data_IF_285124971117
#
_entry.id   IF_285124971117
#
_cell.length_a   1.000
_cell.length_b   1.000
_cell.length_c   1.000
_cell.angle_alpha   90.00
_cell.angle_beta   90.00
_cell.angle_gamma   90.00
#
_symmetry.space_group_name_H-M   'P 1'
#
loop_
_entity.id
_entity.type
_entity.pdbx_description
1 polymer ?
#
# COMPACT_ATOMS: atom_id res chain seq x y z
N UNK A 1 6.02 3.42 -15.60
CA UNK A 1 7.00 3.35 -14.07
C UNK A 1 5.65 2.18 -13.54
N UNK A 2 6.10 1.46 -12.18
CA UNK A 2 5.30 0.71 -11.69
C UNK A 2 5.26 0.68 -10.17
N UNK A 3 4.18 1.17 -9.66
CA UNK A 3 3.79 1.55 -8.47
C UNK A 3 2.71 0.48 -7.74
N UNK A 4 3.06 0.50 -6.61
CA UNK A 4 2.39 -0.70 -5.79
C UNK A 4 1.96 0.29 -4.64
N UNK A 5 0.23 0.35 -4.53
CA UNK A 5 -0.42 1.02 -3.50
C UNK A 5 -0.66 -0.01 -2.40
N UNK A 6 -0.16 0.27 -1.15
CA UNK A 6 -0.24 -0.51 0.07
C UNK A 6 -1.53 0.14 0.84
N UNK A 7 -1.93 -0.05 2.03
CA UNK A 7 -2.66 0.55 3.09
C UNK A 7 -4.08 0.32 3.09
N UNK A 8 -4.40 1.08 3.82
CA UNK A 8 -6.04 0.74 4.13
C UNK A 8 -6.78 0.74 3.29
N UNK A 9 -8.39 0.00 3.17
CA UNK A 9 -8.93 -0.30 1.89
C UNK A 9 -10.56 0.29 1.94
N UNK A 10 -10.35 1.48 2.88
CA UNK A 10 -11.55 2.04 3.91
C UNK A 10 -12.14 3.43 3.16
N UNK A 11 -11.28 3.74 2.30
CA UNK A 11 -11.36 5.14 1.47
C UNK A 11 -11.21 4.95 -0.11
N UNK A 12 -11.29 5.96 -0.70
CA UNK A 12 -10.89 6.03 -1.97
C UNK A 12 -9.72 6.81 -2.89
N UNK A 13 -8.48 6.67 -1.62
CA UNK A 13 -7.74 7.09 -1.86
C UNK A 13 -6.78 6.90 -3.10
N UNK A 14 -6.95 5.63 -3.41
CA UNK A 14 -6.39 4.72 -4.32
C UNK A 14 -7.02 5.30 -5.69
N UNK A 15 -7.87 5.55 -5.94
CA UNK A 15 -8.68 5.94 -6.77
C UNK A 15 -8.27 6.98 -7.58
N UNK A 16 -8.42 7.86 -6.50
CA UNK A 16 -7.80 9.07 -6.28
C UNK A 16 -6.15 9.38 -6.64
N UNK A 17 -5.59 8.83 -6.70
CA UNK A 17 -4.14 8.92 -7.24
C UNK A 17 -4.29 8.02 -8.90
N UNK A 18 -5.18 7.11 -9.04
CA UNK A 18 -5.05 6.49 -10.64
C UNK A 18 -5.63 7.14 -11.17
N UNK A 19 -6.54 8.20 -11.06
CA UNK A 19 -7.33 9.47 -11.77
C UNK A 19 -6.68 10.10 -12.19
N UNK A 20 -6.08 10.64 -10.85
CA UNK A 20 -4.97 11.96 -10.91
C UNK A 20 -3.74 11.96 -11.89
N UNK A 21 -3.41 10.63 -11.92
CA UNK A 21 -1.84 10.10 -12.61
C UNK A 21 -2.20 9.17 -13.99
N UNK A 22 -3.35 9.63 -14.53
CA UNK A 22 -4.13 9.55 -15.86
C UNK A 22 -3.22 9.15 -16.86
N UNK A 23 -2.38 11.02 -16.81
CA UNK A 23 -1.62 11.46 -17.92
C UNK A 23 0.02 11.28 -17.95
N UNK A 24 0.36 10.23 -16.65
CA UNK A 24 1.27 9.72 -16.61
C UNK A 24 1.51 8.36 -17.26
N UNK A 25 3.20 7.55 -17.79
CA UNK A 25 3.08 6.66 -17.70
C UNK A 25 3.01 5.39 -16.63
N UNK A 26 2.35 5.55 -15.69
CA UNK A 26 1.90 4.64 -14.51
C UNK A 26 1.66 3.49 -14.63
N UNK A 27 1.76 2.33 -14.10
CA UNK A 27 0.76 1.07 -13.69
C UNK A 27 0.84 0.76 -12.71
N UNK A 28 -0.34 0.97 -11.66
CA UNK A 28 -0.74 0.82 -10.76
C UNK A 28 -1.32 -0.82 -10.44
N UNK A 29 -0.86 -1.05 -9.11
CA UNK A 29 -1.14 -2.08 -8.23
C UNK A 29 -1.16 -2.26 -7.11
N UNK A 30 -2.26 -3.39 -6.26
CA UNK A 30 -2.27 -2.96 -4.68
C UNK A 30 -3.20 -4.45 -4.32
N UNK A 31 -3.30 -4.72 -2.87
CA UNK A 31 -4.08 -5.84 -2.47
C UNK A 31 -5.22 -5.45 -3.14
N UNK A 32 -5.66 -7.12 -2.55
CA UNK A 32 -7.42 -7.45 -2.79
C UNK A 32 -7.34 -6.46 -1.77
N UNK A 33 -9.03 -5.50 -2.41
CA UNK A 33 -10.14 -4.41 -1.67
C UNK A 33 -10.97 -5.43 -1.09
N UNK A 34 -11.21 -6.63 -1.75
CA UNK A 34 -12.95 -7.36 -1.40
C UNK A 34 -12.56 -8.47 -0.47
N UNK A 35 -12.93 -7.48 0.73
CA UNK A 35 -12.56 -8.32 1.93
C UNK A 35 -12.96 -9.83 2.33
N UNK A 36 -14.53 -9.93 1.65
CA UNK A 36 -14.68 -11.86 1.49
C UNK A 36 -13.88 -12.60 0.83
N UNK A 37 -13.55 -11.98 -0.21
CA UNK A 37 -12.80 -12.76 -0.81
C UNK A 37 -11.50 -12.81 -0.55
N UNK A 38 -10.82 -11.69 0.16
CA UNK A 38 -9.33 -11.85 0.90
C UNK A 38 -9.20 -12.39 2.22
N UNK A 39 -10.06 -12.62 2.83
CA UNK A 39 -10.29 -12.81 4.05
C UNK A 39 -10.60 -14.58 4.03
N UNK A 40 -11.56 -15.19 2.64
CA UNK A 40 -11.81 -16.36 2.64
C UNK A 40 -10.80 -17.57 2.02
N UNK A 41 -10.11 -16.54 1.16
CA UNK A 41 -9.01 -17.13 -0.13
C UNK A 41 -8.63 -18.21 0.27
N UNK A 42 -7.58 -18.81 1.40
CA UNK A 42 -7.03 -19.73 2.10
C UNK A 42 -7.71 -20.57 1.89
N UNK A 43 -9.04 -20.57 2.68
CA UNK A 43 -9.98 -21.88 2.53
C UNK A 43 -10.61 -22.15 1.92
N UNK A 44 -11.14 -21.30 0.97
CA UNK A 44 -11.90 -21.14 -0.42
C UNK A 44 -11.02 -22.03 -1.43
N UNK A 45 -9.58 -22.32 -1.59
CA UNK A 45 -8.43 -23.23 -2.35
C UNK A 45 -7.51 -23.95 -1.58
N UNK A 46 -7.31 -23.90 -0.38
CA UNK A 46 -6.67 -24.83 0.39
C UNK A 46 -7.53 -25.96 1.39
N UNK A 47 -8.38 -26.01 0.54
CA UNK A 47 -9.70 -26.96 2.07
C UNK A 47 -9.90 -26.12 3.35
N UNK A 48 -10.95 -26.15 3.98
CA UNK A 48 -12.04 -25.82 4.82
C UNK A 48 -10.84 -25.67 6.01
N UNK A 49 -11.15 -24.86 7.15
CA UNK A 49 -10.47 -24.84 8.51
C UNK A 49 -11.07 -24.42 9.67
N UNK A 50 -11.76 -24.87 10.60
CA UNK A 50 -12.80 -25.15 12.09
C UNK A 50 -12.03 -24.36 12.65
N UNK A 51 -10.53 -23.68 12.86
CA UNK A 51 -9.82 -23.60 13.96
C UNK A 51 -9.92 -21.79 13.00
N UNK A 52 -9.98 -20.68 13.95
CA UNK A 52 -9.99 -19.65 13.54
C UNK A 52 -8.73 -18.68 13.51
N UNK A 53 -7.83 -18.62 14.37
CA UNK A 53 -6.54 -18.92 13.88
C UNK A 53 -6.02 -19.50 12.61
N UNK A 54 -6.06 -20.66 12.37
CA UNK A 54 -5.86 -21.36 11.03
C UNK A 54 -6.44 -20.64 9.65
N UNK A 55 -7.58 -20.58 9.86
CA UNK A 55 -8.50 -20.14 8.98
C UNK A 55 -7.91 -18.39 8.32
N UNK A 56 -7.23 -17.49 9.83
CA UNK A 56 -6.89 -16.24 8.89
C UNK A 56 -5.39 -16.50 8.38
N UNK A 57 -4.62 -17.77 9.17
CA UNK A 57 -3.52 -17.92 8.80
C UNK A 57 -3.32 -18.25 7.20
N UNK A 58 -4.09 -18.91 7.20
CA UNK A 58 -4.43 -19.25 5.65
C UNK A 58 -4.28 -18.42 4.93
N UNK A 59 -5.49 -17.40 4.88
CA UNK A 59 -5.65 -16.34 4.03
C UNK A 59 -4.78 -15.17 4.07
N UNK A 60 -4.03 -15.18 5.60
CA UNK A 60 -3.05 -14.06 5.18
C UNK A 60 -1.37 -14.60 4.36
N UNK A 61 -1.21 -15.54 4.07
CA UNK A 61 -0.48 -16.73 3.73
C UNK A 61 -0.71 -16.60 2.24
N UNK A 62 -1.86 -16.47 2.18
CA UNK A 62 -2.23 -16.62 0.47
C UNK A 62 -1.94 -14.90 -0.22
N UNK A 63 -2.64 -14.18 0.87
CA UNK A 63 -2.28 -12.79 0.21
C UNK A 63 -1.20 -12.01 0.30
N UNK A 64 0.18 -12.84 1.38
CA UNK A 64 1.46 -12.57 1.42
C UNK A 64 2.10 -12.87 -0.07
N UNK A 65 1.31 -13.78 -0.82
CA UNK A 65 1.99 -13.70 -2.17
C UNK A 65 2.14 -13.55 -2.98
N UNK A 66 0.76 -12.14 -3.05
CA UNK A 66 0.70 -11.51 -3.84
C UNK A 66 0.72 -10.13 -3.46
N UNK A 67 1.07 -9.77 -1.61
CA UNK A 67 1.46 -8.26 -1.38
C UNK A 67 3.50 -8.42 -2.05
N UNK A 68 4.05 -9.43 -1.51
CA UNK A 68 5.38 -9.70 -0.97
C UNK A 68 5.93 -9.53 -3.00
N UNK A 69 4.81 -10.35 -4.18
CA UNK A 69 5.21 -9.78 -5.40
C UNK A 69 5.41 -8.69 -5.80
N UNK A 70 3.90 -7.67 -5.51
CA UNK A 70 3.41 -6.82 -5.53
C UNK A 70 4.48 -5.43 -5.00
N UNK A 71 5.19 -5.76 -3.74
CA UNK A 71 6.53 -4.88 -3.33
C UNK A 71 7.43 -5.20 -4.39
N UNK A 72 7.66 -6.73 -4.07
CA UNK A 72 9.26 -6.88 -4.93
C UNK A 72 9.33 -6.47 -6.74
N UNK A 73 7.94 -5.97 -7.23
CA UNK A 73 8.35 -5.84 -8.68
C UNK A 73 8.28 -4.56 -8.67
N UNK A 74 7.88 -3.50 -7.91
CA UNK A 74 7.41 -2.38 -7.72
C UNK A 74 8.45 -1.38 -7.78
N UNK A 75 8.83 0.01 -8.90
CA UNK A 75 9.77 0.86 -9.23
C UNK A 75 9.76 2.27 -7.61
N UNK A 76 8.27 2.06 -7.09
CA UNK A 76 7.61 3.23 -6.02
C UNK A 76 6.85 2.24 -5.53
N UNK A 77 6.97 2.24 -3.86
CA UNK A 77 5.71 1.70 -2.90
C UNK A 77 5.17 3.14 -2.64
N UNK A 78 3.61 3.11 -2.37
CA UNK A 78 2.74 3.81 -1.85
C UNK A 78 2.48 3.20 -0.66
N UNK A 79 2.51 3.78 0.64
CA UNK A 79 1.74 3.01 1.43
C UNK A 79 0.78 3.92 2.22
N UNK A 80 -0.68 3.75 2.68
CA UNK A 80 -1.87 4.53 3.46
C UNK A 80 -1.80 4.17 4.40
N UNK A 81 -1.55 5.38 5.14
CA UNK A 81 -1.78 5.04 6.87
C UNK A 81 -3.19 5.79 6.76
N UNK A 82 -4.37 5.19 7.41
CA UNK A 82 -5.93 6.37 7.68
C UNK A 82 -6.17 5.99 8.73
N UNK A 83 -7.93 6.72 9.32
CA UNK A 83 -7.90 6.29 10.44
C UNK A 83 -8.68 5.55 11.70
N UNK A 84 -9.15 4.23 10.32
CA UNK A 84 -10.11 2.80 10.96
C UNK A 84 -8.80 2.45 11.24
N UNK A 85 -9.31 1.40 12.32
CA UNK A 85 -8.25 0.22 13.22
C UNK A 85 -6.67 0.71 12.96
N UNK A 86 -5.98 -0.32 13.63
CA UNK A 86 -4.37 -0.19 13.48
C UNK A 86 -4.06 0.01 12.75
N UNK A 87 -4.18 -0.81 11.85
CA UNK A 87 -3.34 -0.85 10.24
C UNK A 87 -2.28 -1.75 10.43
N UNK A 88 -1.59 -2.68 11.18
CA UNK A 88 -0.57 -3.39 11.14
C UNK A 88 -0.22 -4.28 10.06
N UNK A 89 -0.94 -4.08 8.90
CA UNK A 89 -0.67 -4.97 7.77
C UNK A 89 -0.08 -3.64 6.78
N UNK A 90 -0.58 -2.11 7.16
CA UNK A 90 0.38 -1.36 6.31
C UNK A 90 1.88 -1.04 6.71
N UNK A 91 2.06 -1.26 8.11
CA UNK A 91 3.10 -0.80 8.87
C UNK A 91 4.22 -2.01 8.39
N UNK A 92 3.75 -3.26 8.50
CA UNK A 92 4.52 -4.24 7.86
C UNK A 92 4.88 -4.23 6.61
N UNK A 93 4.20 -3.93 5.40
CA UNK A 93 4.44 -3.96 3.96
C UNK A 93 5.21 -2.69 4.25
N UNK A 94 5.38 -1.90 5.06
CA UNK A 94 6.23 -0.03 4.89
C UNK A 94 7.60 -1.16 5.59
N UNK A 95 7.27 -1.72 5.97
CA UNK A 95 9.09 -2.09 6.45
C UNK A 95 9.23 -3.63 5.62
N UNK A 96 8.79 -3.80 5.44
CA UNK A 96 9.44 -4.74 4.13
C UNK A 96 9.79 -4.24 3.14
N UNK A 97 8.94 -3.26 2.29
CA UNK A 97 9.64 -2.64 1.18
C UNK A 97 10.49 -1.67 1.92
N UNK A 98 10.93 -1.18 3.26
CA UNK A 98 12.14 -0.25 3.54
C UNK A 98 13.32 -1.47 3.62
N UNK A 99 12.65 -2.69 4.20
CA UNK A 99 13.86 -3.65 4.20
C UNK A 99 14.74 -4.19 2.77
N UNK A 100 13.46 -3.86 1.49
CA UNK A 100 14.04 -4.43 0.41
C UNK A 100 14.98 -3.08 -0.43
N UNK A 101 15.08 -1.72 0.55
CA UNK A 101 15.85 -0.70 -0.38
C UNK A 101 14.50 -0.03 -1.10
N UNK A 102 13.19 -0.46 -1.28
CA UNK A 102 12.14 0.28 -2.08
C UNK A 102 12.24 1.38 -2.04
N UNK A 103 11.77 2.56 -2.96
CA UNK A 103 11.62 3.90 -2.63
C UNK A 103 10.31 3.96 -2.38
N UNK A 104 9.67 4.58 -1.53
CA UNK A 104 8.38 4.91 -0.59
C UNK A 104 8.31 6.18 -0.27
N UNK A 105 7.00 6.01 -0.69
CA UNK A 105 6.20 7.39 -0.39
C UNK A 105 5.00 7.06 0.58
N UNK A 106 4.80 7.65 2.08
CA UNK A 106 3.98 7.35 2.93
C UNK A 106 2.87 8.46 2.49
N UNK A 107 1.68 7.96 3.11
CA UNK A 107 0.51 9.13 2.62
C UNK A 107 0.15 9.02 3.97
N UNK A 108 -0.27 9.67 5.06
CA UNK A 108 -1.02 9.83 6.34
C UNK A 108 -1.15 10.94 6.68
N UNK A 109 -2.32 10.69 7.72
CA UNK A 109 -2.62 12.53 8.37
C UNK A 109 -1.60 12.95 9.26
N UNK A 110 -2.14 14.18 9.53
CA UNK A 110 -1.04 15.05 10.52
C UNK A 110 -0.46 14.05 12.11
N UNK A 111 -1.98 13.66 12.02
CA UNK A 111 -2.07 12.74 13.81
C UNK A 111 -1.49 12.15 13.98
N UNK A 112 -0.88 11.20 12.81
CA UNK A 112 -0.27 9.61 12.75
C UNK A 112 1.55 10.43 12.64
N UNK A 113 2.30 11.77 12.99
CA UNK A 113 2.91 11.95 12.92
C UNK A 113 4.11 11.42 14.01
N UNK A 114 3.53 11.33 15.01
CA UNK A 114 4.45 10.34 16.23
C UNK A 114 4.08 8.69 16.27
N UNK A 115 3.49 8.23 15.84
CA UNK A 115 2.95 6.70 15.64
C UNK A 115 3.62 6.51 14.52
N UNK A 116 4.10 7.26 13.20
CA UNK A 116 4.31 6.19 12.37
C UNK A 116 6.21 7.28 11.82
N UNK A 117 6.82 7.73 13.34
CA UNK A 117 7.73 8.39 13.04
C UNK A 117 9.47 8.06 12.52
N UNK A 118 9.19 6.24 12.43
CA UNK A 118 10.22 5.16 12.06
C UNK A 118 9.63 4.77 10.58
N UNK A 119 8.41 4.77 10.27
CA UNK A 119 7.99 4.44 8.98
C UNK A 119 8.28 5.87 8.28
N UNK A 120 8.36 7.27 8.76
CA UNK A 120 7.95 8.23 7.82
C UNK A 120 10.17 8.52 7.99
N UNK A 121 10.83 7.65 8.58
CA UNK A 121 12.55 8.27 8.66
C UNK A 121 12.54 7.21 7.17
N UNK A 122 11.73 6.16 7.12
CA UNK A 122 12.13 5.00 6.15
C UNK A 122 12.02 5.80 4.93
N UNK A 123 10.75 6.57 4.85
CA UNK A 123 10.39 7.13 3.41
C UNK A 123 11.19 8.43 2.97
N UNK A 124 11.08 8.25 1.42
CA UNK A 124 11.69 9.67 0.45
C UNK A 124 10.35 10.77 0.61
N UNK A 125 9.31 10.52 1.10
CA UNK A 125 8.09 11.74 0.61
C UNK A 125 7.43 10.97 1.95
N UNK A 126 7.05 12.39 2.27
CA UNK A 126 5.92 12.50 3.01
C UNK A 126 4.52 12.82 2.65
N UNK A 127 3.29 12.46 2.13
CA UNK A 127 2.22 13.09 2.18
C UNK A 127 1.21 13.11 2.84
N UNK A 128 -0.23 14.06 2.89
CA UNK A 128 -1.15 14.06 3.39
C UNK A 128 -1.76 13.88 2.89
N UNK A 129 -2.47 14.29 1.54
CA UNK A 129 -3.26 13.95 0.60
C UNK A 129 -3.02 13.60 -0.95
N UNK A 130 -3.55 12.45 -1.63
CA UNK A 130 -3.34 11.97 -2.40
C UNK A 130 -2.67 12.55 -3.29
N UNK A 131 -3.84 13.74 -3.85
CA UNK A 131 -2.55 14.58 -4.73
C UNK A 131 -1.38 15.14 -4.88
N UNK A 132 -0.91 14.70 -3.31
CA UNK A 132 1.08 15.40 -3.24
C UNK A 132 1.66 13.58 -3.89
N UNK A 133 0.70 12.68 -3.98
CA UNK A 133 1.52 12.12 -4.11
C UNK A 133 1.22 11.15 -5.89
N UNK A 134 0.73 12.09 -6.17
CA UNK A 134 0.70 12.16 -7.48
C UNK A 134 1.61 13.29 -8.43
N UNK A 135 1.38 14.56 -7.21
CA UNK A 135 2.57 15.35 -7.94
C UNK A 135 4.13 14.94 -7.86
N UNK A 136 4.45 13.82 -6.96
CA UNK A 136 5.70 13.57 -6.68
C UNK A 136 6.04 12.65 -7.59
N UNK A 137 4.56 11.27 -7.93
CA UNK A 137 4.97 10.37 -9.63
C UNK A 137 5.40 11.45 -10.58
N UNK A 138 4.69 12.50 -10.81
CA UNK A 138 4.77 13.58 -11.94
C UNK A 138 6.08 14.12 -11.54
N UNK A 139 6.59 14.95 -10.53
CA UNK A 139 7.90 14.98 -10.79
C UNK A 139 8.80 13.95 -11.20
N UNK A 140 8.85 12.93 -10.69
CA UNK A 140 9.97 11.74 -10.56
C UNK A 140 10.15 11.48 -12.24
N UNK A 141 8.92 11.39 -12.85
CA UNK A 141 8.91 11.11 -14.31
C UNK A 141 9.37 11.85 -14.91
N UNK A 142 8.96 13.16 -15.11
CA UNK A 142 9.29 14.11 -15.96
C UNK A 142 9.89 15.61 -15.50
N UNK A 143 10.54 15.76 -14.00
CA UNK A 143 11.12 16.26 -13.46
C UNK A 143 10.47 18.29 -13.20
N UNK A 144 8.90 18.37 -13.72
CA UNK A 144 8.26 19.40 -13.65
C UNK A 144 7.24 19.80 -12.57
N UNK A 145 7.83 20.55 -12.15
CA UNK A 145 6.75 21.22 -10.56
C UNK A 145 5.17 21.37 -11.27
N UNK A 146 4.49 21.46 -10.37
CA UNK A 146 3.10 22.16 -10.56
C UNK A 146 2.74 23.09 -10.90
N UNK A 147 1.76 23.28 -11.82
CA UNK A 147 1.67 24.89 -12.42
C UNK A 147 0.24 25.11 -12.19
#
# INVERSE_FOLDING_TARGET
>A
MKVYLSGEIHTDWREQIVEGAKDLDVTFSGPVTDHAASDDCGVAILGDEPNKYWHDHKGAMVNAIRTRHGIENADVVVVRFGEKYKQWNAAFDAGYAAALGKPMIVLSMPEHQHALKEVHAAALAVAEEPRQVVEVLRYVLTGKLPG
#
